data_IF_996266367269
#
_entry.id   IF_996266367269
#
_cell.length_a   1.000
_cell.length_b   1.000
_cell.length_c   1.000
_cell.angle_alpha   90.00
_cell.angle_beta   90.00
_cell.angle_gamma   90.00
#
_symmetry.space_group_name_H-M   'P 1'
#
loop_
_entity.id
_entity.type
_entity.pdbx_description
1 polymer ?
2 non-polymer ?
3 water ?
#
# COMPACT_ATOMS: atom_id res chain seq x y z
N UNK A 1 -11.73 6.68 14.15
CA UNK A 1 -12.37 5.87 13.13
C UNK A 1 -11.46 4.71 12.74
N UNK A 2 -11.93 3.50 12.99
CA UNK A 2 -11.16 2.31 12.68
C UNK A 2 -11.57 1.76 11.32
N UNK A 3 -10.64 1.08 10.67
CA UNK A 3 -10.89 0.50 9.35
C UNK A 3 -10.45 -0.95 9.35
N UNK A 4 -11.23 -1.78 8.69
CA UNK A 4 -10.83 -3.16 8.50
C UNK A 4 -9.89 -3.25 7.30
N UNK A 5 -8.77 -3.95 7.41
CA UNK A 5 -7.89 -4.12 6.25
C UNK A 5 -8.60 -4.87 5.13
N UNK A 6 -8.22 -4.55 3.90
CA UNK A 6 -8.57 -5.38 2.77
C UNK A 6 -7.60 -6.55 2.67
N UNK A 7 -8.08 -7.68 2.17
CA UNK A 7 -7.20 -8.81 1.93
C UNK A 7 -6.05 -8.39 1.01
N UNK A 8 -4.83 -8.73 1.41
CA UNK A 8 -3.65 -8.45 0.61
C UNK A 8 -3.17 -7.01 0.63
N UNK A 9 -3.87 -6.12 1.33
CA UNK A 9 -3.51 -4.70 1.34
C UNK A 9 -2.10 -4.49 1.88
N UNK A 10 -1.35 -3.61 1.24
CA UNK A 10 0.00 -3.34 1.71
C UNK A 10 -0.02 -2.43 2.94
N UNK A 11 1.07 -2.50 3.71
CA UNK A 11 1.17 -1.69 4.92
C UNK A 11 1.10 -0.21 4.60
N UNK A 12 1.79 0.21 3.55
CA UNK A 12 1.74 1.61 3.15
C UNK A 12 0.31 2.03 2.83
N UNK A 13 -0.39 1.23 2.02
CA UNK A 13 -1.74 1.61 1.66
C UNK A 13 -2.65 1.67 2.88
N UNK A 14 -2.54 0.68 3.76
CA UNK A 14 -3.38 0.64 4.96
C UNK A 14 -3.10 1.83 5.87
N UNK A 15 -1.82 2.14 6.12
CA UNK A 15 -1.50 3.27 6.98
C UNK A 15 -2.09 4.56 6.44
N UNK A 16 -1.92 4.81 5.14
CA UNK A 16 -2.47 6.04 4.57
C UNK A 16 -3.98 6.08 4.65
N UNK A 17 -4.63 4.93 4.44
CA UNK A 17 -6.08 4.88 4.51
C UNK A 17 -6.57 5.14 5.93
N UNK A 18 -5.86 4.60 6.93
CA UNK A 18 -6.20 4.91 8.32
C UNK A 18 -6.01 6.39 8.60
N UNK A 19 -4.92 6.96 8.11
CA UNK A 19 -4.65 8.39 8.34
C UNK A 19 -5.75 9.26 7.70
N UNK A 20 -6.18 8.91 6.49
CA UNK A 20 -7.23 9.70 5.85
C UNK A 20 -8.54 9.63 6.62
N UNK A 21 -8.88 8.46 7.17
CA UNK A 21 -10.10 8.32 7.97
C UNK A 21 -10.06 9.15 9.24
N UNK A 22 -8.88 9.53 9.70
CA UNK A 22 -8.70 10.23 10.96
C UNK A 22 -8.04 11.59 10.80
N UNK A 23 -7.88 12.05 9.56
CA UNK A 23 -7.27 13.35 9.27
C UNK A 23 -5.91 13.50 9.94
N UNK A 24 -5.09 12.45 9.85
CA UNK A 24 -3.78 12.43 10.48
C UNK A 24 -2.68 12.55 9.44
N UNK A 25 -1.65 13.31 9.78
CA UNK A 25 -0.39 13.24 9.05
C UNK A 25 0.38 12.00 9.49
N UNK A 26 1.38 11.62 8.70
CA UNK A 26 2.26 10.53 9.09
C UNK A 26 2.93 10.81 10.43
N UNK A 27 3.38 12.05 10.65
CA UNK A 27 3.98 12.38 11.94
C UNK A 27 2.94 12.29 13.05
N UNK A 28 1.70 12.69 12.76
CA UNK A 28 0.64 12.59 13.75
C UNK A 28 0.34 11.15 14.15
N UNK A 29 0.25 10.25 13.18
CA UNK A 29 0.07 8.85 13.52
C UNK A 29 1.26 8.32 14.30
N UNK A 30 2.47 8.74 13.92
CA UNK A 30 3.65 8.32 14.65
C UNK A 30 3.63 8.77 16.09
N UNK A 31 3.16 9.99 16.35
CA UNK A 31 3.10 10.43 17.74
C UNK A 31 2.01 9.71 18.51
N UNK A 32 0.87 9.46 17.88
CA UNK A 32 -0.19 8.69 18.53
C UNK A 32 0.30 7.31 18.94
N UNK A 33 1.12 6.67 18.11
CA UNK A 33 1.65 5.35 18.37
C UNK A 33 2.94 5.38 19.19
N UNK A 34 3.54 6.54 19.38
CA UNK A 34 4.77 6.66 20.14
C UNK A 34 6.04 6.27 19.43
N UNK A 35 6.02 6.19 18.10
CA UNK A 35 7.17 5.75 17.31
C UNK A 35 7.60 6.77 16.26
N UNK A 36 6.93 7.91 16.18
CA UNK A 36 7.44 9.04 15.41
C UNK A 36 7.62 8.76 13.93
N UNK A 37 8.84 9.02 13.46
CA UNK A 37 9.18 9.02 12.04
C UNK A 37 9.12 7.63 11.41
N UNK A 38 8.98 6.58 12.21
CA UNK A 38 8.93 5.23 11.67
C UNK A 38 7.75 5.06 10.72
N UNK A 39 6.62 5.69 11.04
CA UNK A 39 5.42 5.56 10.21
C UNK A 39 5.72 6.00 8.77
N UNK A 40 6.31 7.18 8.60
CA UNK A 40 6.60 7.66 7.25
C UNK A 40 7.60 6.75 6.54
N UNK A 41 8.57 6.19 7.28
CA UNK A 41 9.49 5.25 6.66
C UNK A 41 8.74 4.06 6.08
N UNK A 42 7.82 3.50 6.85
CA UNK A 42 7.08 2.34 6.36
C UNK A 42 6.19 2.71 5.19
N UNK A 43 5.60 3.90 5.22
CA UNK A 43 4.75 4.35 4.12
C UNK A 43 5.51 4.43 2.79
N UNK A 44 6.80 4.77 2.82
CA UNK A 44 7.60 4.76 1.61
C UNK A 44 8.29 3.42 1.38
N UNK A 45 7.87 2.38 2.09
CA UNK A 45 8.41 1.03 1.93
C UNK A 45 9.90 0.97 2.23
N UNK A 46 10.34 1.74 3.21
CA UNK A 46 11.73 1.72 3.64
C UNK A 46 11.81 0.93 4.94
N UNK A 47 12.47 -0.22 4.86
CA UNK A 47 12.67 -1.07 6.06
C UNK A 47 14.14 -1.48 6.11
N UNK A 48 15.07 -0.51 6.12
CA UNK A 48 16.50 -0.90 6.30
C UNK A 48 16.57 -1.56 7.68
N UNK A 49 15.92 -1.03 8.75
CA UNK A 49 15.77 -1.79 9.98
C UNK A 49 14.35 -2.36 9.81
N UNK A 50 14.22 -3.69 9.82
CA UNK A 50 12.89 -4.32 9.58
C UNK A 50 11.93 -3.92 10.70
N UNK A 51 10.60 -3.79 10.46
CA UNK A 51 9.67 -3.50 11.56
C UNK A 51 9.89 -4.43 12.74
N UNK A 52 10.09 -3.85 13.91
CA UNK A 52 10.30 -4.65 15.11
C UNK A 52 8.96 -5.06 15.71
N UNK A 53 9.02 -6.05 16.60
CA UNK A 53 7.82 -6.46 17.30
C UNK A 53 7.21 -5.29 18.07
N UNK A 54 8.05 -4.51 18.75
CA UNK A 54 7.53 -3.40 19.53
C UNK A 54 6.90 -2.35 18.63
N UNK A 55 7.50 -2.08 17.46
CA UNK A 55 6.94 -1.09 16.56
C UNK A 55 5.61 -1.55 15.97
N UNK A 56 5.54 -2.81 15.54
CA UNK A 56 4.28 -3.33 15.03
C UNK A 56 3.19 -3.32 16.10
N UNK A 57 3.54 -3.71 17.34
CA UNK A 57 2.55 -3.68 18.41
C UNK A 57 2.14 -2.26 18.78
N UNK A 58 3.06 -1.30 18.63
CA UNK A 58 2.72 0.10 18.88
C UNK A 58 1.68 0.59 17.87
N UNK A 59 1.88 0.29 16.59
CA UNK A 59 0.88 0.67 15.60
C UNK A 59 -0.41 -0.12 15.82
N UNK A 60 -0.29 -1.40 16.14
CA UNK A 60 -1.46 -2.23 16.36
C UNK A 60 -2.35 -1.66 17.45
N UNK A 61 -1.74 -1.04 18.47
CA UNK A 61 -2.51 -0.48 19.57
C UNK A 61 -3.39 0.67 19.11
N UNK A 62 -2.93 1.44 18.13
CA UNK A 62 -3.68 2.59 17.63
C UNK A 62 -4.74 2.15 16.63
N UNK A 63 -4.35 1.34 15.64
CA UNK A 63 -5.26 0.98 14.56
C UNK A 63 -6.15 -0.20 14.91
N UNK A 64 -5.87 -0.89 16.02
CA UNK A 64 -6.68 -2.02 16.48
C UNK A 64 -6.72 -3.15 15.46
N UNK A 65 -5.58 -3.38 14.82
CA UNK A 65 -5.33 -4.52 13.96
C UNK A 65 -4.09 -5.20 14.51
N UNK A 66 -4.20 -6.49 14.82
CA UNK A 66 -3.12 -7.21 15.49
C UNK A 66 -1.83 -7.15 14.70
N UNK A 67 -0.70 -7.17 15.41
CA UNK A 67 0.61 -7.17 14.77
C UNK A 67 0.75 -8.31 13.77
N UNK A 68 0.13 -9.46 14.05
CA UNK A 68 0.20 -10.59 13.13
C UNK A 68 -0.48 -10.25 11.80
N UNK A 69 -1.62 -9.57 11.86
CA UNK A 69 -2.30 -9.15 10.64
C UNK A 69 -1.52 -8.04 9.94
N UNK A 70 -0.91 -7.13 10.70
CA UNK A 70 -0.06 -6.10 10.09
C UNK A 70 1.12 -6.73 9.35
N UNK A 71 1.68 -7.81 9.90
CA UNK A 71 2.79 -8.48 9.23
C UNK A 71 2.37 -9.07 7.89
N UNK A 72 1.08 -9.39 7.72
CA UNK A 72 0.59 -9.88 6.44
C UNK A 72 0.37 -8.76 5.43
N UNK A 73 0.64 -7.51 5.81
CA UNK A 73 0.69 -6.38 4.89
C UNK A 73 2.10 -6.13 4.37
N UNK A 74 3.02 -7.02 4.69
CA UNK A 74 4.40 -7.02 4.25
C UNK A 74 4.68 -8.39 3.65
N UNK A 75 5.74 -8.52 2.86
CA UNK A 75 6.06 -9.83 2.30
C UNK A 75 6.42 -10.80 3.41
N UNK A 76 6.20 -12.10 3.20
CA UNK A 76 6.69 -13.09 4.16
C UNK A 76 8.21 -13.08 4.20
N UNK A 77 8.76 -13.70 5.25
CA UNK A 77 10.20 -13.82 5.36
C UNK A 77 10.77 -14.51 4.12
N UNK A 78 11.84 -13.95 3.58
CA UNK A 78 12.49 -14.51 2.41
C UNK A 78 11.96 -14.03 1.07
N UNK A 79 10.89 -13.24 1.06
CA UNK A 79 10.30 -12.73 -0.18
C UNK A 79 10.80 -11.31 -0.38
N UNK A 80 11.60 -11.09 -1.41
CA UNK A 80 12.12 -9.76 -1.68
C UNK A 80 11.07 -8.87 -2.31
N UNK A 81 11.09 -7.59 -1.93
CA UNK A 81 10.19 -6.60 -2.50
C UNK A 81 10.98 -5.37 -2.94
N UNK A 82 10.29 -4.47 -3.63
CA UNK A 82 10.86 -3.24 -4.14
C UNK A 82 10.02 -2.07 -3.66
N UNK A 83 10.67 -0.97 -3.27
CA UNK A 83 9.91 0.25 -2.90
C UNK A 83 9.47 0.97 -4.18
N UNK A 84 10.19 0.75 -5.28
CA UNK A 84 9.89 1.43 -6.57
C UNK A 84 10.13 0.40 -7.68
N UNK A 85 9.43 0.45 -8.83
CA UNK A 85 8.22 1.25 -8.99
C UNK A 85 6.98 0.77 -8.23
N UNK A 86 6.13 1.71 -7.82
CA UNK A 86 4.85 1.31 -7.26
C UNK A 86 3.99 0.79 -8.40
N UNK A 87 3.35 -0.36 -8.19
CA UNK A 87 2.61 -1.04 -9.25
C UNK A 87 1.15 -1.27 -8.87
N UNK A 88 0.36 -1.69 -9.86
CA UNK A 88 -1.09 -1.68 -9.77
C UNK A 88 -1.65 -2.71 -10.73
N UNK A 89 -2.62 -3.50 -10.27
CA UNK A 89 -3.54 -4.18 -11.18
C UNK A 89 -4.86 -3.43 -11.11
N UNK A 90 -5.25 -2.81 -12.22
CA UNK A 90 -6.50 -2.06 -12.24
C UNK A 90 -7.72 -2.94 -12.10
N UNK A 91 -7.66 -4.16 -12.64
CA UNK A 91 -8.79 -5.07 -12.51
C UNK A 91 -8.97 -5.48 -11.06
N UNK A 92 -7.87 -5.68 -10.33
CA UNK A 92 -7.97 -5.93 -8.90
C UNK A 92 -8.55 -4.72 -8.18
N UNK A 93 -8.06 -3.52 -8.50
CA UNK A 93 -8.54 -2.32 -7.83
C UNK A 93 -10.04 -2.12 -8.02
N UNK A 94 -10.56 -2.49 -9.19
CA UNK A 94 -12.00 -2.40 -9.44
C UNK A 94 -12.80 -3.29 -8.49
N UNK A 95 -12.22 -4.41 -8.08
CA UNK A 95 -12.86 -5.36 -7.18
C UNK A 95 -12.66 -4.99 -5.71
N UNK A 96 -11.51 -4.43 -5.37
CA UNK A 96 -11.16 -4.08 -4.00
C UNK A 96 -10.18 -2.91 -4.09
N UNK A 97 -10.55 -1.73 -3.60
CA UNK A 97 -9.77 -0.51 -3.88
C UNK A 97 -8.54 -0.34 -3.00
N UNK A 98 -7.55 -1.22 -3.19
CA UNK A 98 -6.31 -1.10 -2.45
C UNK A 98 -5.13 -1.50 -3.31
N UNK A 99 -3.97 -1.02 -2.90
CA UNK A 99 -2.70 -1.54 -3.37
C UNK A 99 -2.38 -2.82 -2.60
N UNK A 100 -1.97 -3.86 -3.32
CA UNK A 100 -1.60 -5.15 -2.75
C UNK A 100 -0.09 -5.23 -2.57
N UNK A 101 0.35 -5.75 -1.42
CA UNK A 101 1.79 -5.88 -1.20
C UNK A 101 2.45 -6.78 -2.25
N UNK A 102 1.71 -7.76 -2.77
CA UNK A 102 2.25 -8.65 -3.80
C UNK A 102 2.74 -7.89 -5.02
N UNK A 103 2.15 -6.74 -5.32
CA UNK A 103 2.56 -5.97 -6.48
C UNK A 103 3.95 -5.37 -6.32
N UNK A 104 4.50 -5.37 -5.11
CA UNK A 104 5.87 -4.95 -4.91
C UNK A 104 6.84 -6.12 -4.80
N UNK A 105 6.37 -7.36 -4.93
CA UNK A 105 7.29 -8.49 -4.92
C UNK A 105 8.15 -8.46 -6.17
N UNK A 106 9.46 -8.66 -6.00
CA UNK A 106 10.36 -8.61 -7.14
C UNK A 106 10.05 -9.68 -8.18
N UNK A 107 9.45 -10.79 -7.77
CA UNK A 107 9.17 -11.91 -8.66
C UNK A 107 7.84 -11.77 -9.40
N UNK A 108 7.05 -10.74 -9.12
CA UNK A 108 5.69 -10.64 -9.62
C UNK A 108 5.67 -9.67 -10.80
N UNK A 109 5.15 -10.13 -11.93
CA UNK A 109 4.96 -9.29 -13.10
C UNK A 109 3.57 -9.41 -13.68
N UNK A 110 2.81 -10.42 -13.29
CA UNK A 110 1.49 -10.70 -13.81
C UNK A 110 0.55 -10.92 -12.63
N UNK A 111 -0.67 -10.43 -12.75
CA UNK A 111 -1.71 -10.76 -11.79
C UNK A 111 -2.21 -12.17 -12.09
N UNK A 112 -2.12 -13.06 -11.11
CA UNK A 112 -2.58 -14.43 -11.31
C UNK A 112 -4.09 -14.49 -11.50
N UNK A 113 -4.83 -13.70 -10.73
CA UNK A 113 -6.29 -13.73 -10.81
C UNK A 113 -6.78 -13.28 -12.18
N UNK A 114 -6.20 -12.21 -12.72
CA UNK A 114 -6.68 -11.61 -13.95
C UNK A 114 -5.84 -11.96 -15.17
N UNK A 115 -4.70 -12.63 -14.98
CA UNK A 115 -3.81 -12.99 -16.09
C UNK A 115 -3.51 -11.77 -16.97
N UNK A 116 -3.15 -10.67 -16.32
CA UNK A 116 -2.73 -9.45 -16.98
C UNK A 116 -1.40 -9.00 -16.40
N UNK A 117 -0.57 -8.38 -17.25
CA UNK A 117 0.60 -7.69 -16.75
C UNK A 117 0.16 -6.60 -15.78
N UNK A 118 0.86 -6.50 -14.65
CA UNK A 118 0.57 -5.38 -13.76
C UNK A 118 1.26 -4.11 -14.27
N UNK A 119 0.71 -2.98 -13.88
CA UNK A 119 1.12 -1.68 -14.38
C UNK A 119 2.19 -1.06 -13.49
N UNK A 120 3.19 -0.44 -14.11
CA UNK A 120 4.21 0.29 -13.37
C UNK A 120 4.10 1.79 -13.52
N UNK A 121 3.08 2.27 -14.22
CA UNK A 121 2.78 3.69 -14.38
C UNK A 121 1.42 3.76 -15.06
N UNK A 122 0.83 4.95 -15.03
CA UNK A 122 -0.47 5.12 -15.65
C UNK A 122 -0.38 4.76 -17.14
N UNK A 123 -1.23 3.86 -17.64
CA UNK A 123 -1.15 3.50 -19.07
C UNK A 123 -1.73 4.55 -20.00
N UNK A 124 -2.40 5.56 -19.46
CA UNK A 124 -2.93 6.66 -20.27
C UNK A 124 -1.91 7.78 -20.44
N UNK A 125 -1.27 8.22 -19.35
CA UNK A 125 -0.39 9.37 -19.41
C UNK A 125 1.04 9.10 -18.92
N UNK A 126 1.34 7.88 -18.48
CA UNK A 126 2.68 7.44 -18.07
C UNK A 126 3.14 7.99 -16.73
N UNK A 127 2.28 8.70 -16.00
CA UNK A 127 2.67 9.20 -14.68
C UNK A 127 2.90 8.02 -13.73
N UNK A 128 4.03 7.97 -13.02
CA UNK A 128 4.20 6.91 -12.03
C UNK A 128 3.22 7.08 -10.88
N UNK A 129 2.88 5.96 -10.26
CA UNK A 129 1.99 6.00 -9.11
C UNK A 129 2.76 6.46 -7.88
N UNK A 130 2.09 7.23 -7.02
CA UNK A 130 2.69 7.66 -5.77
C UNK A 130 2.80 6.48 -4.82
N UNK A 131 3.50 6.68 -3.71
CA UNK A 131 3.50 5.64 -2.69
C UNK A 131 2.06 5.34 -2.27
N UNK A 132 1.74 4.09 -1.95
CA UNK A 132 0.34 3.72 -1.76
C UNK A 132 -0.35 4.48 -0.64
N UNK A 133 0.40 4.90 0.39
CA UNK A 133 -0.17 5.72 1.46
C UNK A 133 -0.80 7.00 0.93
N UNK A 134 -0.39 7.47 -0.25
CA UNK A 134 -0.92 8.70 -0.82
C UNK A 134 -1.98 8.45 -1.89
N UNK A 135 -2.49 7.23 -2.01
CA UNK A 135 -3.55 6.92 -2.98
C UNK A 135 -4.89 7.38 -2.41
N UNK A 136 -5.10 8.69 -2.45
CA UNK A 136 -6.26 9.27 -1.77
C UNK A 136 -7.55 8.94 -2.50
N UNK A 137 -7.57 9.06 -3.81
CA UNK A 137 -8.70 8.62 -4.58
C UNK A 137 -8.23 7.47 -5.47
N UNK A 138 -9.15 6.87 -6.19
CA UNK A 138 -8.69 5.77 -7.01
C UNK A 138 -8.33 6.18 -8.42
N UNK A 139 -7.66 7.32 -8.62
CA UNK A 139 -7.39 7.83 -9.96
C UNK A 139 -5.95 8.29 -10.11
N UNK A 140 -5.46 8.26 -11.34
CA UNK A 140 -4.16 8.83 -11.66
C UNK A 140 -4.12 10.29 -11.22
N UNK A 141 -3.08 10.66 -10.48
CA UNK A 141 -3.02 12.04 -9.99
C UNK A 141 -2.83 13.04 -11.13
N UNK A 142 -2.30 12.62 -12.27
CA UNK A 142 -2.06 13.53 -13.40
C UNK A 142 -3.29 13.65 -14.30
N UNK A 143 -3.60 12.58 -15.03
CA UNK A 143 -4.68 12.63 -16.03
C UNK A 143 -6.05 12.34 -15.44
N UNK A 144 -6.12 11.85 -14.21
CA UNK A 144 -7.35 11.55 -13.48
C UNK A 144 -8.09 10.32 -13.98
N UNK A 145 -7.43 9.46 -14.76
CA UNK A 145 -8.04 8.20 -15.15
C UNK A 145 -8.24 7.31 -13.92
N UNK A 146 -9.44 6.78 -13.70
CA UNK A 146 -9.64 5.87 -12.56
C UNK A 146 -8.79 4.62 -12.71
N UNK A 147 -8.20 4.18 -11.58
CA UNK A 147 -7.43 2.94 -11.56
C UNK A 147 -8.26 1.78 -12.10
N UNK A 148 -9.55 1.74 -11.76
CA UNK A 148 -10.42 0.68 -12.26
C UNK A 148 -10.52 0.69 -13.78
N UNK A 149 -10.52 1.88 -14.39
CA UNK A 149 -10.58 1.95 -15.85
C UNK A 149 -9.27 1.55 -16.51
N UNK A 150 -8.14 1.65 -15.79
CA UNK A 150 -6.86 1.23 -16.35
C UNK A 150 -6.84 -0.26 -16.65
N UNK A 151 -7.74 -1.03 -16.06
CA UNK A 151 -7.85 -2.45 -16.38
C UNK A 151 -8.04 -2.66 -17.88
N UNK A 152 -8.79 -1.76 -18.53
CA UNK A 152 -9.06 -1.88 -19.96
C UNK A 152 -7.81 -1.68 -20.81
N UNK A 153 -6.78 -1.04 -20.28
CA UNK A 153 -5.53 -0.80 -20.99
C UNK A 153 -4.42 -1.76 -20.58
N UNK A 154 -4.68 -2.65 -19.63
CA UNK A 154 -3.70 -3.65 -19.27
C UNK A 154 -3.56 -4.69 -20.38
N UNK A 155 -2.35 -5.22 -20.51
CA UNK A 155 -2.05 -6.16 -21.59
C UNK A 155 -1.91 -7.57 -21.04
X LIG B 1 -2.55 9.20 -15.99
X LIG C 1 -5.61 -8.34 -10.81
#
# INVERSE_FOLDING_TARGET
FLIKPYEGESLSHFLGRFRRANHLSASGLGTLAGIGAIVARWERFHFNPRPSQQELEAIASVVEVDAQRLAQMLPPAGVGMQHEPIRLCGACYAESPCHRIEWQYKSVWKCDRHQLKILAKCPNCQAPFKMPALWEDGCCHRCRMPFAEMAKLQK
ZN ZN
ZN ZN
#
